data_IF_418899682280
#
_entry.id   IF_418899682280
#
_cell.length_a   1.000
_cell.length_b   1.000
_cell.length_c   1.000
_cell.angle_alpha   90.00
_cell.angle_beta   90.00
_cell.angle_gamma   90.00
#
_symmetry.space_group_name_H-M   'P 1'
#
loop_
_entity.id
_entity.type
_entity.pdbx_description
1 polymer ?
#
# COMPACT_ATOMS: atom_id res chain seq x y z
N UNK A 1 5.25 -12.73 -34.75
CA UNK A 1 5.94 -11.84 -33.81
C UNK A 1 4.92 -11.74 -32.25
N UNK A 2 3.86 -11.99 -32.35
CA UNK A 2 3.18 -12.28 -31.37
C UNK A 2 3.62 -13.44 -30.19
N UNK A 3 4.02 -14.52 -31.26
CA UNK A 3 4.66 -15.83 -29.72
C UNK A 3 6.44 -15.40 -29.22
N UNK A 4 7.02 -14.34 -30.13
CA UNK A 4 8.62 -13.91 -29.75
C UNK A 4 8.46 -12.86 -28.55
N UNK A 5 7.04 -12.24 -28.54
CA UNK A 5 6.76 -10.96 -27.63
C UNK A 5 6.40 -11.63 -25.98
N UNK A 6 5.36 -12.54 -26.56
CA UNK A 6 4.95 -13.94 -25.18
C UNK A 6 5.91 -14.49 -24.75
N UNK A 7 7.02 -14.75 -25.15
CA UNK A 7 8.17 -15.33 -24.50
C UNK A 7 9.12 -14.50 -24.29
N UNK A 8 9.57 -13.16 -24.74
CA UNK A 8 9.97 -12.12 -23.90
C UNK A 8 9.58 -11.54 -22.66
N UNK A 9 8.27 -11.34 -22.66
CA UNK A 9 7.29 -11.06 -21.54
C UNK A 9 7.08 -12.11 -20.41
N UNK A 10 7.52 -13.55 -20.65
CA UNK A 10 7.55 -14.68 -20.04
C UNK A 10 8.55 -14.59 -18.94
N UNK A 11 9.96 -14.42 -19.94
CA UNK A 11 11.07 -14.37 -19.52
C UNK A 11 11.35 -13.04 -18.62
N UNK A 12 10.94 -11.78 -19.20
CA UNK A 12 11.16 -11.01 -17.79
C UNK A 12 10.39 -11.51 -16.69
N UNK A 13 8.98 -11.53 -17.01
CA UNK A 13 8.56 -11.73 -15.61
C UNK A 13 8.79 -13.12 -15.03
N UNK A 14 9.62 -14.16 -15.21
CA UNK A 14 10.28 -15.64 -14.33
C UNK A 14 11.68 -14.60 -13.67
N UNK A 15 12.22 -13.57 -14.64
CA UNK A 15 13.28 -13.11 -13.49
C UNK A 15 13.19 -11.79 -12.32
N UNK A 16 11.66 -11.38 -12.90
CA UNK A 16 11.27 -10.05 -11.97
C UNK A 16 11.45 -10.72 -10.36
N UNK A 17 11.09 -12.03 -9.81
CA UNK A 17 11.19 -12.31 -8.47
C UNK A 17 12.50 -12.18 -8.17
N UNK A 18 13.42 -13.15 -8.56
CA UNK A 18 15.33 -13.19 -8.61
C UNK A 18 15.47 -11.39 -8.57
N UNK A 19 15.51 -10.57 -9.39
CA UNK A 19 16.21 -9.16 -9.29
C UNK A 19 15.40 -8.69 -8.14
N UNK A 20 14.08 -8.85 -7.84
CA UNK A 20 13.56 -7.87 -6.45
C UNK A 20 14.04 -8.78 -4.99
N UNK A 21 14.01 -10.11 -5.25
CA UNK A 21 14.83 -10.37 -4.16
C UNK A 21 16.68 -9.82 -3.60
N UNK A 22 17.06 -9.67 -4.86
CA UNK A 22 18.50 -9.00 -5.02
C UNK A 22 18.73 -7.87 -4.71
N UNK A 23 17.62 -6.68 -5.46
CA UNK A 23 17.45 -5.28 -4.87
C UNK A 23 17.36 -5.37 -2.89
N UNK A 24 16.79 -5.74 -2.40
CA UNK A 24 15.95 -6.59 -0.94
C UNK A 24 17.11 -6.98 -0.52
N UNK A 25 18.34 -7.65 -0.70
CA UNK A 25 19.55 -7.95 -0.43
C UNK A 25 20.36 -6.58 -0.29
N UNK A 26 20.83 -6.04 -1.94
CA UNK A 26 21.03 -4.68 -1.51
C UNK A 26 20.62 -4.27 -0.76
N UNK A 27 19.05 -3.23 -0.66
CA UNK A 27 18.71 -2.28 0.22
C UNK A 27 18.86 -2.56 1.66
N UNK A 28 18.88 -3.97 2.09
CA UNK A 28 19.15 -4.19 3.16
C UNK A 28 20.55 -3.80 4.12
N UNK A 29 21.89 -4.50 3.03
CA UNK A 29 22.91 -4.24 3.77
C UNK A 29 23.14 -2.81 3.54
N UNK A 30 22.82 -1.61 2.90
CA UNK A 30 22.56 -0.79 2.39
C UNK A 30 22.11 0.23 4.11
N UNK A 31 21.04 -0.68 4.26
CA UNK A 31 20.18 -0.26 5.66
C UNK A 31 21.69 -0.19 7.08
N UNK A 32 22.19 -2.16 6.98
CA UNK A 32 22.64 -1.85 8.46
C UNK A 32 23.73 -0.74 8.15
N UNK A 33 24.15 -0.68 6.93
CA UNK A 33 25.56 0.28 7.24
C UNK A 33 25.03 1.60 7.55
N UNK A 34 24.62 1.98 7.19
CA UNK A 34 23.93 3.53 7.22
C UNK A 34 23.20 3.33 9.11
N UNK A 35 22.31 2.32 9.76
CA UNK A 35 22.36 2.20 11.30
C UNK A 35 23.49 2.34 11.99
N UNK A 36 24.72 1.42 11.07
CA UNK A 36 26.10 1.67 11.91
C UNK A 36 27.03 2.91 11.82
N UNK A 37 26.77 3.74 10.97
CA UNK A 37 26.86 5.17 10.68
C UNK A 37 26.08 5.64 11.91
N UNK A 38 25.37 5.46 12.08
CA UNK A 38 24.23 6.96 12.85
C UNK A 38 23.26 6.10 13.59
N UNK A 39 23.71 5.48 14.57
CA UNK A 39 23.47 4.33 15.38
C UNK A 39 22.19 5.26 16.62
N UNK A 40 21.58 4.76 16.83
CA UNK A 40 20.04 5.15 17.80
C UNK A 40 20.66 6.05 19.29
N UNK A 41 21.58 5.43 19.94
CA UNK A 41 22.73 6.51 20.95
C UNK A 41 22.86 8.01 20.32
N UNK A 42 23.91 7.45 19.21
CA UNK A 42 24.52 9.11 18.60
C UNK A 42 23.37 10.06 17.98
N UNK A 43 21.91 9.48 17.79
CA UNK A 43 21.08 9.91 16.67
C UNK A 43 20.79 10.69 17.74
N UNK A 44 20.00 10.32 19.29
CA UNK A 44 19.56 11.07 20.52
C UNK A 44 20.29 12.43 20.84
N UNK A 45 21.46 12.34 20.68
CA UNK A 45 22.47 12.65 21.33
C UNK A 45 22.22 14.11 20.23
N UNK A 46 22.69 14.08 19.16
CA UNK A 46 22.56 14.93 17.98
C UNK A 46 21.21 15.08 16.82
N UNK A 47 20.61 15.89 17.10
CA UNK A 47 19.22 16.64 16.26
C UNK A 47 19.74 16.05 14.63
N UNK A 48 20.76 17.04 14.22
CA UNK A 48 21.08 17.33 13.25
C UNK A 48 21.86 15.56 12.22
N UNK A 49 22.42 14.89 13.64
CA UNK A 49 22.56 13.53 12.61
C UNK A 49 21.24 13.21 12.53
N UNK A 50 20.39 13.09 13.64
CA UNK A 50 19.48 12.43 13.81
C UNK A 50 18.23 12.97 11.91
N UNK A 51 18.15 14.11 11.97
CA UNK A 51 17.09 14.61 10.64
C UNK A 51 18.00 13.96 9.38
N UNK A 52 19.23 13.62 9.42
CA UNK A 52 19.99 13.80 8.09
C UNK A 52 19.93 11.76 7.53
N UNK A 53 19.78 10.97 9.10
CA UNK A 53 19.30 9.70 8.95
C UNK A 53 18.06 9.01 8.91
N UNK A 54 17.43 10.30 9.19
CA UNK A 54 15.43 10.07 8.86
C UNK A 54 15.52 10.65 7.85
N UNK A 55 16.14 11.43 6.55
CA UNK A 55 16.21 11.15 5.19
C UNK A 55 16.74 9.98 4.58
N UNK A 56 17.27 9.43 4.99
CA UNK A 56 18.11 8.15 4.31
C UNK A 56 17.36 7.13 4.75
N UNK A 57 16.91 7.44 6.16
CA UNK A 57 15.34 6.09 6.34
C UNK A 57 14.30 6.21 5.23
N UNK A 58 14.20 7.73 4.89
CA UNK A 58 12.38 7.85 4.59
C UNK A 58 12.80 7.26 3.06
N UNK A 59 14.15 7.41 2.36
CA UNK A 59 14.51 7.17 0.81
C UNK A 59 14.84 6.04 0.97
N UNK A 60 15.00 5.03 1.55
CA UNK A 60 15.40 3.20 2.09
C UNK A 60 14.35 2.74 2.21
N UNK A 61 12.93 3.80 2.73
CA UNK A 61 11.57 2.76 3.33
C UNK A 61 10.80 2.87 1.52
N UNK A 62 11.09 4.45 0.74
CA UNK A 62 10.54 4.22 -0.56
C UNK A 62 11.09 3.62 -1.86
N UNK A 63 12.44 3.02 -1.32
CA UNK A 63 12.53 2.61 -2.38
C UNK A 63 12.05 1.06 -1.90
N UNK A 64 12.48 0.16 -0.71
CA UNK A 64 11.77 -1.15 -0.05
C UNK A 64 9.97 -0.94 -0.83
N UNK A 65 9.88 -0.06 -0.33
CA UNK A 65 8.14 0.08 -0.84
C UNK A 65 8.18 -0.16 -2.47
N UNK A 66 9.07 0.53 -3.14
CA UNK A 66 8.69 -0.15 -4.56
C UNK A 66 9.03 -0.90 -5.21
N UNK A 67 10.57 -2.05 -4.44
CA UNK A 67 10.76 -3.43 -5.08
C UNK A 67 9.91 -4.15 -4.54
N UNK A 68 8.99 -3.88 -3.10
CA UNK A 68 7.66 -4.96 -2.69
C UNK A 68 6.94 -4.79 -3.92
N UNK A 69 6.09 -3.44 -4.15
CA UNK A 69 5.46 -3.25 -5.33
C UNK A 69 5.59 -4.04 -6.47
N UNK A 70 6.88 -4.01 -6.99
CA UNK A 70 7.26 -4.84 -8.12
C UNK A 70 6.60 -6.06 -7.92
N UNK A 71 7.38 -6.93 -7.08
CA UNK A 71 7.22 -8.02 -6.46
C UNK A 71 6.03 -8.36 -6.51
N UNK A 72 4.83 -7.74 -5.86
CA UNK A 72 3.58 -8.16 -6.22
C UNK A 72 2.73 -8.08 -7.39
N UNK A 73 3.36 -7.01 -7.89
CA UNK A 73 3.07 -6.89 -9.82
C UNK A 73 3.88 -8.27 -10.58
N UNK A 74 4.49 -8.82 -9.47
CA UNK A 74 4.83 -10.33 -10.63
C UNK A 74 4.37 -11.26 -9.90
N UNK A 75 4.01 -11.35 -8.97
CA UNK A 75 3.01 -12.58 -8.52
C UNK A 75 1.76 -12.10 -8.76
N UNK A 76 1.36 -11.37 -9.19
CA UNK A 76 -0.01 -11.14 -9.27
C UNK A 76 -0.12 -11.57 -11.42
N UNK A 77 0.68 -11.75 -12.02
CA UNK A 77 0.94 -11.59 -13.17
C UNK A 77 1.52 -13.43 -13.17
N UNK A 78 1.54 -13.73 -12.55
CA UNK A 78 1.25 -15.57 -12.31
C UNK A 78 -0.16 -16.06 -11.91
N UNK A 79 -0.03 -17.39 -13.04
CA UNK A 79 -1.39 -17.88 -13.45
C UNK A 79 -2.06 -19.14 -11.68
N UNK A 80 -1.19 -18.67 -10.26
CA UNK A 80 -1.90 -19.35 -9.28
C UNK A 80 -2.28 -18.47 -8.66
N UNK A 81 -3.71 -18.26 -8.40
CA UNK A 81 -4.30 -17.99 -7.18
C UNK A 81 -3.78 -18.08 -6.31
N UNK A 82 -4.00 -17.14 -5.45
CA UNK A 82 -3.18 -16.64 -3.96
C UNK A 82 -4.23 -17.75 -3.00
N UNK A 83 -3.42 -18.04 -1.61
CA UNK A 83 -4.20 -18.89 -1.25
C UNK A 83 -5.48 -18.15 0.18
N UNK A 84 -6.56 -17.79 -0.60
CA UNK A 84 -7.69 -17.13 0.60
C UNK A 84 -7.95 -18.04 1.66
N UNK A 85 -7.74 -17.48 2.77
CA UNK A 85 -8.56 -17.81 4.32
C UNK A 85 -9.14 -17.00 4.71
N UNK A 86 -10.19 -17.83 5.55
CA UNK A 86 -11.35 -16.69 6.23
C UNK A 86 -10.51 -16.30 7.20
N UNK A 87 -10.33 -14.55 7.31
CA UNK A 87 -9.92 -14.05 7.93
C UNK A 87 -11.25 -12.64 8.82
N UNK A 88 -10.88 -11.48 9.34
CA UNK A 88 -11.71 -10.61 9.80
C UNK A 88 -10.91 -9.62 9.08
N UNK A 89 -11.76 -9.37 8.30
CA UNK A 89 -11.46 -7.90 7.61
C UNK A 89 -11.84 -6.60 8.33
N UNK A 90 -12.58 -6.69 9.26
CA UNK A 90 -12.79 -5.75 10.26
C UNK A 90 -11.88 -5.59 11.16
N UNK A 91 -11.22 -6.32 11.72
CA UNK A 91 -10.15 -6.31 12.72
C UNK A 91 -8.64 -6.13 11.61
N UNK A 92 -8.48 -6.30 10.43
CA UNK A 92 -7.60 -5.54 10.17
C UNK A 92 -7.57 -4.22 9.51
N UNK A 93 -8.82 -4.22 9.26
CA UNK A 93 -8.74 -2.51 8.82
C UNK A 93 -8.59 -1.80 10.31
N UNK A 94 -9.01 -1.96 10.79
CA UNK A 94 -9.03 -1.57 12.41
C UNK A 94 -7.66 -1.26 13.21
N UNK A 95 -6.80 -2.09 12.75
CA UNK A 95 -5.18 -2.31 12.95
C UNK A 95 -4.55 -1.40 12.64
N UNK A 96 -4.65 -1.68 11.00
CA UNK A 96 -4.21 -0.70 9.85
C UNK A 96 -4.28 0.93 10.42
N UNK A 97 -5.50 0.96 10.62
CA UNK A 97 -5.63 2.54 10.91
C UNK A 97 -5.41 2.78 12.52
N UNK A 98 -5.64 2.14 13.32
CA UNK A 98 -4.74 2.24 14.37
C UNK A 98 -3.65 2.97 14.40
N UNK A 99 -2.57 1.81 13.75
CA UNK A 99 -1.08 2.31 13.67
C UNK A 99 -0.88 3.40 12.61
N UNK A 100 -1.57 3.61 11.80
CA UNK A 100 -1.97 5.08 10.86
C UNK A 100 -1.66 6.47 11.74
N UNK A 101 -2.74 5.86 12.32
CA UNK A 101 -3.35 7.30 13.32
C UNK A 101 -2.22 8.12 13.67
N UNK A 102 -1.24 7.97 14.32
CA UNK A 102 -0.30 8.87 14.92
C UNK A 102 0.81 9.77 13.84
N UNK A 103 0.61 8.80 12.34
CA UNK A 103 1.09 9.59 11.21
C UNK A 103 0.34 10.30 10.82
N UNK A 104 -0.71 10.27 10.44
CA UNK A 104 -1.81 11.28 9.97
C UNK A 104 -1.86 12.28 10.97
N UNK A 105 -1.91 12.77 12.48
CA UNK A 105 -1.21 13.34 12.93
C UNK A 105 -0.34 13.93 12.63
N UNK A 106 0.80 13.71 12.53
CA UNK A 106 2.04 14.50 12.43
C UNK A 106 1.79 15.30 10.94
N UNK A 107 1.03 14.62 9.97
CA UNK A 107 0.63 15.02 8.65
C UNK A 107 -0.53 16.33 9.04
N UNK A 108 -0.84 16.53 10.42
CA UNK A 108 -2.12 17.43 10.74
C UNK A 108 -3.23 17.05 9.86
N UNK A 109 -3.53 15.75 9.81
CA UNK A 109 -4.60 15.05 9.10
C UNK A 109 -5.28 14.60 9.98
N UNK A 110 -7.14 14.42 9.93
CA UNK A 110 -7.89 13.77 10.53
C UNK A 110 -8.03 12.74 10.50
N UNK A 111 -7.80 11.38 10.87
CA UNK A 111 -8.42 10.16 10.60
C UNK A 111 -9.28 10.05 11.22
N UNK A 112 -10.54 9.55 9.77
CA UNK A 112 -11.75 8.92 10.30
C UNK A 112 -11.76 7.44 10.46
N UNK A 113 -12.68 6.47 11.07
CA UNK A 113 -12.67 4.84 10.82
C UNK A 113 -14.07 5.11 11.06
N UNK A 114 -14.99 4.37 10.00
CA UNK A 114 -16.09 3.71 10.29
C UNK A 114 -16.57 2.18 9.98
N UNK A 115 -17.02 1.41 10.91
CA UNK A 115 -17.11 0.34 10.55
C UNK A 115 -18.08 -0.30 11.09
N UNK A 116 -19.07 -0.86 9.97
CA UNK A 116 -20.09 -1.56 10.62
C UNK A 116 -20.21 -2.78 9.66
N UNK A 117 -20.54 -3.91 9.89
CA UNK A 117 -20.00 -4.70 11.50
C UNK A 117 -18.45 -4.15 11.78
N UNK A 118 -18.22 -4.70 13.40
CA UNK A 118 -17.75 -4.90 14.04
C UNK A 118 -16.47 -6.00 13.95
N UNK A 119 -17.14 -7.04 12.98
CA UNK A 119 -16.67 -8.09 12.91
C UNK A 119 -17.10 -8.64 11.68
N UNK A 120 -16.18 -9.28 10.60
CA UNK A 120 -16.41 -9.07 8.88
C UNK A 120 -15.16 -10.02 8.76
N UNK A 121 -16.07 -11.50 8.83
CA UNK A 121 -15.05 -12.82 8.15
C UNK A 121 -15.42 -12.96 6.40
N UNK A 122 -14.08 -13.42 5.90
CA UNK A 122 -14.53 -13.66 4.84
C UNK A 122 -13.16 -13.62 4.32
N UNK A 123 -13.31 -14.89 3.24
CA UNK A 123 -12.06 -15.35 2.37
C UNK A 123 -11.43 -14.61 1.65
N UNK A 124 -10.13 -14.50 1.96
CA UNK A 124 -9.32 -13.28 1.54
C UNK A 124 -7.34 -13.57 1.62
N UNK A 125 -6.95 -13.07 1.13
CA UNK A 125 -5.16 -12.96 1.21
C UNK A 125 -5.01 -11.69 2.10
N UNK A 126 -4.75 -11.53 3.47
CA UNK A 126 -4.57 -10.53 4.25
C UNK A 126 -3.77 -9.84 3.83
N UNK A 127 -2.38 -10.49 3.10
CA UNK A 127 -1.28 -9.69 2.70
C UNK A 127 -1.92 -8.46 1.52
N UNK A 128 -2.70 -9.17 0.68
CA UNK A 128 -2.77 -8.31 -0.55
C UNK A 128 -3.69 -6.79 0.05
N UNK A 129 -4.90 -7.13 0.71
CA UNK A 129 -5.45 -6.87 1.34
C UNK A 129 -5.30 -5.28 2.25
N UNK A 130 -3.96 -5.81 3.18
CA UNK A 130 -3.01 -4.84 3.89
C UNK A 130 -2.79 -4.10 2.65
N UNK A 131 -1.83 -4.44 1.76
CA UNK A 131 -1.10 -3.48 0.56
C UNK A 131 -2.30 -2.32 -0.03
N UNK A 132 -4.01 -3.12 -0.12
CA UNK A 132 -4.51 -2.37 -0.87
C UNK A 132 -4.88 -1.00 0.58
N UNK A 133 -4.90 -1.40 1.22
CA UNK A 133 -5.40 -0.52 2.36
C UNK A 133 -4.17 0.59 2.74
N UNK A 134 -2.80 0.32 2.67
CA UNK A 134 -1.68 0.98 2.75
C UNK A 134 -1.70 1.67 1.65
N UNK A 135 -1.66 1.42 0.13
CA UNK A 135 -1.41 1.89 -0.99
C UNK A 135 -2.95 3.29 -1.13
N UNK A 136 -3.92 3.06 0.01
CA UNK A 136 -5.06 3.72 -0.80
C UNK A 136 -5.16 4.79 0.35
N UNK A 137 -4.38 4.71 1.73
CA UNK A 137 -4.02 5.27 2.85
C UNK A 137 -3.11 6.60 2.20
N UNK A 138 -1.76 5.86 1.46
CA UNK A 138 -0.39 6.72 1.56
C UNK A 138 -0.99 7.55 -0.25
N UNK A 139 -2.38 7.32 -0.45
CA UNK A 139 -2.70 8.35 -1.61
C UNK A 139 -3.14 9.07 -1.06
N UNK A 140 -4.50 9.11 0.27
CA UNK A 140 -5.29 9.72 0.59
C UNK A 140 -4.42 10.90 1.67
N UNK A 141 -3.28 10.23 2.06
CA UNK A 141 -2.41 10.92 3.30
C UNK A 141 -1.48 12.34 2.41
N UNK A 142 -1.12 11.84 1.02
CA UNK A 142 -0.41 12.21 0.15
C UNK A 142 -0.87 13.79 -0.65
N UNK A 143 -2.40 13.83 -0.73
CA UNK A 143 -2.83 14.38 -1.62
C UNK A 143 -4.00 15.33 -1.00
N UNK A 144 -4.44 14.90 0.64
CA UNK A 144 -4.57 15.80 1.40
C UNK A 144 -3.85 16.80 2.30
N UNK A 145 -4.18 18.33 1.90
CA UNK A 145 -3.49 18.82 2.59
C UNK A 145 -3.58 18.99 4.07
N UNK A 146 -2.54 19.55 4.94
CA UNK A 146 -2.78 19.63 6.50
C UNK A 146 -4.23 20.71 6.63
N UNK A 147 -4.77 19.93 7.62
CA UNK A 147 -6.15 20.54 8.46
C UNK A 147 -6.96 20.04 7.53
N UNK A 148 -7.01 18.90 6.43
CA UNK A 148 -7.72 17.65 5.68
C UNK A 148 -8.30 16.62 6.23
N UNK A 149 -9.59 15.99 5.95
CA UNK A 149 -9.78 14.68 6.78
C UNK A 149 -9.56 13.21 5.09
N UNK A 150 -9.18 12.32 6.06
CA UNK A 150 -9.03 10.93 5.56
C UNK A 150 -10.40 10.32 6.12
N UNK A 151 -11.31 9.47 6.07
CA UNK A 151 -11.86 8.62 6.08
C UNK A 151 -12.00 7.24 5.45
N UNK A 152 -11.75 6.35 6.30
CA UNK A 152 -11.68 4.85 5.95
C UNK A 152 -13.41 4.31 6.47
N UNK A 153 -13.92 3.90 5.74
CA UNK A 153 -15.10 3.33 6.38
C UNK A 153 -15.10 1.35 5.53
N UNK A 154 -15.95 0.99 6.66
CA UNK A 154 -16.60 -1.00 6.11
C UNK A 154 -18.00 -0.94 6.44
N UNK A 155 -18.37 -1.38 5.41
CA UNK A 155 -19.60 -1.23 5.33
C UNK A 155 -19.96 -2.82 4.34
N UNK A 156 -21.12 -3.60 5.08
CA UNK A 156 -21.57 -4.80 4.17
C UNK A 156 -22.95 -4.55 3.55
N UNK A 157 -23.01 -4.53 2.42
CA UNK A 157 -24.38 -4.80 1.55
C UNK A 157 -24.12 -5.48 0.70
N UNK A 158 -25.47 -6.58 0.60
CA UNK A 158 -25.83 -7.69 -0.74
C UNK A 158 -24.71 -8.27 -0.53
N UNK A 159 -24.36 -8.85 0.24
CA UNK A 159 -23.63 -9.75 0.46
C UNK A 159 -21.96 -9.82 0.13
N UNK A 160 -21.78 -8.31 -0.15
CA UNK A 160 -20.66 -7.60 -0.43
C UNK A 160 -20.16 -6.84 0.60
N UNK A 161 -18.67 -6.77 0.79
CA UNK A 161 -17.89 -6.28 1.75
C UNK A 161 -17.33 -4.98 0.81
N UNK A 162 -17.96 -3.64 1.52
CA UNK A 162 -17.11 -2.47 0.75
C UNK A 162 -16.88 -1.85 1.65
N UNK A 163 -15.36 -1.86 1.30
CA UNK A 163 -13.86 -1.20 1.57
C UNK A 163 -13.75 0.42 1.45
N UNK A 164 -13.94 1.55 2.05
CA UNK A 164 -13.88 2.84 1.29
C UNK A 164 -12.90 3.53 1.89
N UNK A 165 -11.95 3.89 1.17
CA UNK A 165 -11.22 5.58 1.06
C UNK A 165 -11.85 6.42 0.77
N UNK A 166 -12.07 7.77 1.67
CA UNK A 166 -12.32 9.46 1.18
C UNK A 166 -12.01 10.22 1.59
N UNK A 167 -10.95 10.89 0.98
CA UNK A 167 -10.67 11.96 1.24
C UNK A 167 -10.59 13.51 0.73
N UNK A 168 -10.31 14.36 1.67
CA UNK A 168 -10.66 16.06 1.28
C UNK A 168 -9.61 16.50 0.73
N UNK A 169 -8.81 16.12 0.09
CA UNK A 169 -7.89 16.63 -0.64
C UNK A 169 -8.11 17.10 -2.26
N UNK A 170 -7.02 17.31 -3.20
CA UNK A 170 -6.77 18.65 -4.57
C UNK A 170 -8.40 17.83 -5.34
N UNK A 171 -8.34 16.52 -5.06
CA UNK A 171 -9.20 15.77 -6.33
C UNK A 171 -8.62 15.50 -7.40
N UNK A 172 -9.56 14.81 -8.75
CA UNK A 172 -9.15 14.61 -9.97
C UNK A 172 -10.57 14.96 -10.90
N UNK A 173 -9.79 15.50 -11.73
CA UNK A 173 -10.41 15.55 -13.16
C UNK A 173 -10.46 15.03 -13.93
N UNK A 174 -11.73 14.42 -14.61
CA UNK A 174 -12.44 13.55 -15.45
C UNK A 174 -10.88 12.88 -16.52
N UNK A 175 -10.57 13.97 -16.50
CA UNK A 175 -9.46 13.19 -17.90
C UNK A 175 -7.90 12.41 -16.98
N UNK A 176 -7.67 12.64 -16.21
CA UNK A 176 -6.80 12.37 -14.87
C UNK A 176 -7.48 10.67 -14.36
N UNK A 177 -8.48 11.21 -14.12
CA UNK A 177 -9.59 9.95 -13.22
C UNK A 177 -9.69 8.67 -14.30
N UNK A 178 -9.95 9.18 -15.89
CA UNK A 178 -9.82 8.22 -17.03
C UNK A 178 -8.17 7.29 -17.07
N UNK A 179 -7.63 8.37 -17.25
CA UNK A 179 -6.15 8.35 -17.22
C UNK A 179 -5.55 7.01 -16.52
N UNK A 180 -6.34 6.88 -15.07
CA UNK A 180 -5.99 6.25 -14.18
C UNK A 180 -6.63 4.85 -14.57
N UNK A 181 -7.81 4.75 -14.78
CA UNK A 181 -8.30 4.00 -15.20
C UNK A 181 -7.81 3.27 -16.35
N UNK A 182 -7.23 3.45 -17.68
CA UNK A 182 -6.90 3.30 -18.92
C UNK A 182 -5.58 2.88 -18.33
N UNK A 183 -4.55 3.13 -17.97
CA UNK A 183 -3.32 2.90 -17.09
C UNK A 183 -3.55 1.47 -16.81
N UNK A 184 -4.69 1.01 -16.12
CA UNK A 184 -4.96 -0.16 -15.58
C UNK A 184 -5.01 -1.64 -17.02
N UNK A 185 -5.92 -0.97 -17.69
CA UNK A 185 -6.40 -1.84 -18.67
C UNK A 185 -5.34 -1.67 -19.69
N UNK A 186 -4.57 -1.16 -19.86
CA UNK A 186 -3.72 -0.86 -21.09
C UNK A 186 -1.96 -0.62 -20.60
N UNK A 187 -1.86 -1.37 -19.82
CA UNK A 187 0.03 -1.04 -19.48
C UNK A 187 1.45 -0.60 -20.55
N UNK A 188 0.85 -0.94 -21.86
CA UNK A 188 1.56 -0.06 -23.05
C UNK A 188 1.85 1.06 -23.18
N UNK A 189 0.76 1.69 -22.70
CA UNK A 189 0.23 2.61 -23.13
C UNK A 189 1.20 4.15 -21.92
N UNK A 190 2.33 3.33 -21.20
CA UNK A 190 3.12 4.06 -19.64
C UNK A 190 3.88 5.02 -20.17
N UNK A 191 2.78 6.38 -20.36
CA UNK A 191 3.54 7.78 -19.98
C UNK A 191 4.09 7.92 -18.97
N UNK A 192 5.45 7.68 -17.78
CA UNK A 192 5.62 7.67 -16.74
C UNK A 192 4.76 9.20 -16.44
N UNK A 193 3.97 8.85 -14.95
CA UNK A 193 2.94 10.21 -14.06
C UNK A 193 4.20 11.12 -13.59
N UNK A 194 3.80 12.15 -13.73
CA UNK A 194 4.97 13.18 -12.94
C UNK A 194 5.28 12.48 -11.13
N UNK A 195 4.58 12.04 -11.02
CA UNK A 195 4.48 12.01 -9.42
C UNK A 195 4.93 9.92 -9.39
N UNK A 196 5.65 8.73 -9.52
CA UNK A 196 5.66 7.97 -9.24
C UNK A 196 5.18 7.14 -10.36
N UNK A 197 5.20 5.22 -10.00
CA UNK A 197 5.25 4.51 -11.41
C UNK A 197 3.72 4.63 -11.75
N UNK A 198 3.03 5.08 -11.16
CA UNK A 198 1.41 4.61 -11.59
C UNK A 198 1.43 3.27 -11.16
N UNK A 199 2.12 2.02 -10.70
CA UNK A 199 1.80 1.00 -9.94
C UNK A 199 0.84 0.47 -8.83
N UNK A 200 0.61 1.22 -7.95
CA UNK A 200 -0.10 1.44 -6.77
C UNK A 200 -1.60 1.26 -6.72
N UNK A 201 -2.31 1.61 -7.81
CA UNK A 201 -3.77 1.48 -7.93
C UNK A 201 -3.82 0.45 -8.85
N UNK A 202 -2.83 0.01 -10.03
CA UNK A 202 -3.76 -0.60 -10.76
C UNK A 202 -3.50 -2.40 -10.03
N UNK A 203 -2.24 -2.61 -9.22
CA UNK A 203 -2.16 -3.28 -7.95
C UNK A 203 -3.80 -3.62 -7.63
N UNK A 204 -4.16 -2.44 -6.54
CA UNK A 204 -5.34 -2.59 -6.32
C UNK A 204 -6.27 -2.71 -7.23
N UNK A 205 -6.43 -2.30 -8.43
CA UNK A 205 -7.31 -2.94 -9.21
C UNK A 205 -7.25 -4.68 -9.22
N UNK A 206 -6.03 -5.35 -9.58
CA UNK A 206 -6.17 -6.65 -9.89
C UNK A 206 -5.74 -7.04 -8.10
N UNK A 207 -5.88 -7.06 -7.32
CA UNK A 207 -6.24 -7.68 -6.04
C UNK A 207 -7.53 -7.64 -5.84
N UNK A 208 -8.44 -6.45 -6.10
CA UNK A 208 -9.52 -6.66 -5.66
C UNK A 208 -10.25 -7.79 -6.52
N UNK A 209 -9.67 -7.41 -8.13
CA UNK A 209 -10.42 -8.89 -8.71
C UNK A 209 -10.12 -9.89 -8.50
N UNK A 210 -9.08 -10.41 -8.30
CA UNK A 210 -8.53 -11.73 -7.77
C UNK A 210 -9.27 -12.46 -6.16
N UNK A 211 -9.91 -11.06 -5.38
CA UNK A 211 -11.24 -11.57 -4.65
C UNK A 211 -12.48 -11.84 -5.07
N UNK A 212 -12.56 -11.64 -6.25
CA UNK A 212 -13.85 -11.80 -7.00
C UNK A 212 -14.49 -10.19 -7.14
N UNK A 213 -13.97 -9.53 -6.87
CA UNK A 213 -14.53 -7.85 -6.39
C UNK A 213 -14.17 -6.92 -7.41
N UNK A 214 -14.58 -5.57 -6.95
CA UNK A 214 -13.67 -4.53 -7.93
C UNK A 214 -13.47 -3.48 -7.15
N UNK A 215 -12.27 -2.60 -7.62
CA UNK A 215 -11.73 -1.71 -7.09
C UNK A 215 -12.83 -0.09 -7.96
N UNK A 216 -13.56 0.72 -7.65
CA UNK A 216 -14.23 1.97 -7.81
C UNK A 216 -13.96 3.32 -7.87
N UNK A 217 -13.84 4.22 -8.08
CA UNK A 217 -13.37 5.74 -7.62
C UNK A 217 -13.91 6.54 -8.13
N UNK A 218 -14.52 7.44 -7.33
CA UNK A 218 -14.99 8.64 -7.91
C UNK A 218 -13.80 9.53 -6.97
N UNK A 219 -14.18 11.00 -7.87
CA UNK A 219 -13.56 12.05 -7.76
C UNK A 219 -13.89 13.36 -8.29
N UNK A 220 -13.56 14.91 -7.50
CA UNK A 220 -13.94 15.81 -8.25
C UNK A 220 -12.75 16.90 -7.98
N UNK A 221 -12.47 17.26 -8.52
CA UNK A 221 -11.39 19.02 -8.07
C UNK A 221 -11.55 19.84 -7.44
N UNK A 222 -10.90 19.63 -5.93
CA UNK A 222 -11.13 20.41 -4.72
C UNK A 222 -12.37 20.03 -4.07
N UNK A 223 -12.67 18.92 -4.17
CA UNK A 223 -14.00 18.22 -3.83
C UNK A 223 -13.18 17.06 -2.70
N UNK A 224 -11.76 16.02 -3.21
CA UNK A 224 -11.52 15.04 -2.94
C UNK A 224 -11.23 13.85 -4.12
N UNK A 225 -11.40 12.72 -3.60
CA UNK A 225 -11.37 11.40 -3.95
C UNK A 225 -12.32 10.58 -3.39
N UNK A 226 -12.93 9.32 -3.62
CA UNK A 226 -13.28 8.31 -2.89
C UNK A 226 -13.13 7.06 -3.44
N UNK A 227 -12.16 5.75 -2.98
CA UNK A 227 -11.98 4.53 -3.75
C UNK A 227 -12.59 3.68 -2.63
N UNK A 228 -12.90 2.89 -3.24
CA UNK A 228 -14.23 1.68 -2.90
C UNK A 228 -13.58 0.48 -3.42
N UNK A 229 -13.07 -0.57 -2.34
CA UNK A 229 -12.70 -2.01 -2.86
C UNK A 229 -14.15 -2.66 -2.82
N UNK A 230 -14.62 -3.22 -3.33
CA UNK A 230 -15.94 -4.40 -3.01
C UNK A 230 -15.19 -5.90 -3.47
N UNK A 231 -15.98 -6.64 -2.13
CA UNK A 231 -15.35 -8.07 -2.24
C UNK A 231 -16.25 -8.99 -2.06
N UNK A 232 -16.71 -10.18 -2.59
CA UNK A 232 -17.65 -10.62 -1.93
C UNK A 232 -17.80 -11.42 -0.97
N UNK A 233 -18.38 -11.68 0.29
CA UNK A 233 -18.58 -12.27 1.61
C UNK A 233 -18.49 -13.47 1.51
N UNK A 234 -17.84 -14.36 1.46
CA UNK A 234 -18.03 -15.86 1.15
C UNK A 234 -17.06 -16.11 2.23
N UNK A 235 -17.48 -17.32 2.20
CA UNK A 235 -16.29 -18.42 3.40
C UNK A 235 -15.47 -19.60 2.95
N UNK A 236 -14.25 -19.85 2.45
CA UNK A 236 -14.05 -21.34 2.10
C UNK A 236 -13.99 -22.37 3.32
N UNK A 237 -14.29 -22.02 4.52
CA UNK A 237 -14.50 -22.88 5.66
C UNK A 237 -13.04 -23.07 6.36
N UNK A 238 -11.84 -23.01 6.02
CA UNK A 238 -10.61 -22.75 5.52
C UNK A 238 -10.09 -21.58 7.38
N UNK A 239 -10.52 -21.60 8.71
CA UNK A 239 -9.74 -20.99 9.27
C UNK A 239 -8.72 -20.89 9.17
N UNK A 240 -8.76 -19.31 8.67
CA UNK A 240 -6.79 -19.39 8.97
C UNK A 240 -5.87 -19.26 10.60
N UNK A 241 -5.42 -20.55 10.50
CA UNK A 241 -4.68 -19.85 11.76
C UNK A 241 -4.22 -18.90 12.09
N UNK A 242 -4.56 -18.73 13.01
CA UNK A 242 -3.66 -16.93 13.36
C UNK A 242 -2.02 -17.49 13.63
N UNK A 243 -1.56 -17.48 12.17
CA UNK A 243 -0.04 -17.87 12.44
C UNK A 243 0.75 -16.50 13.10
N UNK A 244 1.38 -16.91 14.05
CA UNK A 244 2.70 -16.31 14.39
C UNK A 244 2.95 -15.10 13.22
N UNK A 245 2.79 -13.69 13.21
CA UNK A 245 2.99 -12.70 12.41
C UNK A 245 4.47 -13.30 11.69
N UNK A 246 3.98 -13.68 10.57
CA UNK A 246 4.96 -13.84 9.50
C UNK A 246 5.47 -12.30 8.89
N UNK A 247 6.54 -11.77 9.67
CA UNK A 247 6.95 -10.35 9.52
C UNK A 247 7.63 -10.89 8.19
N UNK A 248 6.79 -10.15 6.73
CA UNK A 248 7.93 -10.13 5.44
C UNK A 248 8.26 -8.81 5.69
N UNK A 249 7.99 -7.97 6.40
CA UNK A 249 8.86 -6.42 6.68
C UNK A 249 10.58 -6.86 6.65
N UNK A 250 10.92 -7.89 7.31
CA UNK A 250 12.62 -8.65 7.65
C UNK A 250 12.88 -7.48 9.20
N UNK A 251 11.84 -7.24 9.83
CA UNK A 251 11.91 -6.43 10.81
C UNK A 251 11.79 -5.01 10.49
N UNK A 252 11.05 -4.70 9.85
CA UNK A 252 10.89 -2.78 9.03
C UNK A 252 9.75 -2.50 10.04
N UNK A 253 9.24 -1.50 10.48
CA UNK A 253 7.91 -0.67 10.69
C UNK A 253 6.95 -0.87 9.38
N UNK A 254 5.66 -1.92 9.59
CA UNK A 254 4.54 -2.18 8.40
C UNK A 254 4.53 -0.75 7.45
N UNK A 255 3.92 0.22 8.94
CA UNK A 255 3.50 1.60 9.10
C UNK A 255 3.71 2.30 7.88
N UNK A 256 5.38 2.68 8.31
CA UNK A 256 5.93 3.20 8.24
C UNK A 256 6.34 2.98 6.51
N UNK A 257 6.61 1.66 6.06
CA UNK A 257 6.72 1.45 4.91
C UNK A 257 5.47 1.76 3.87
N UNK A 258 4.51 0.93 4.35
CA UNK A 258 3.12 1.34 3.66
C UNK A 258 3.08 2.74 3.11
N UNK A 259 3.05 3.66 4.24
CA UNK A 259 2.62 4.86 3.91
C UNK A 259 3.97 6.24 3.58
N UNK A 260 5.03 5.52 2.58
CA UNK A 260 6.81 5.81 3.13
C UNK A 260 6.62 7.20 2.45
N UNK A 261 5.81 7.14 0.66
CA UNK A 261 5.35 8.09 0.16
C UNK A 261 4.70 9.44 0.35
N UNK A 262 4.05 9.15 1.32
CA UNK A 262 2.94 10.21 2.19
C UNK A 262 3.52 10.77 3.23
N UNK A 263 4.85 10.61 4.06
CA UNK A 263 5.25 10.93 5.05
C UNK A 263 6.18 11.71 4.59
N UNK A 264 6.35 12.83 5.57
CA UNK A 264 7.84 13.89 5.58
C UNK A 264 9.20 12.88 6.70
N UNK A 265 10.41 13.15 5.96
CA UNK A 265 11.82 12.71 7.29
C UNK A 265 11.62 12.39 8.34
N UNK A 266 10.81 13.40 9.30
CA UNK A 266 10.96 13.63 10.51
C UNK A 266 9.74 12.39 11.21
N UNK A 267 8.58 11.82 10.17
CA UNK A 267 7.99 10.72 10.53
C UNK A 267 9.25 9.40 10.98
N UNK A 268 10.60 9.33 10.14
CA UNK A 268 11.44 8.68 10.54
C UNK A 268 12.36 8.98 11.67
N UNK A 269 12.07 9.87 12.13
CA UNK A 269 13.09 10.46 13.52
C UNK A 269 13.47 8.92 15.10
N UNK A 270 14.10 9.15 15.42
CA UNK A 270 14.10 8.41 16.20
C UNK A 270 13.08 8.87 17.32
N UNK A 271 12.88 10.01 17.45
CA UNK A 271 12.15 10.66 18.63
C UNK A 271 10.32 10.50 17.87
N UNK A 272 10.36 9.93 17.10
CA UNK A 272 8.70 9.74 16.19
C UNK A 272 8.20 8.15 16.08
N UNK A 273 9.36 7.34 16.78
CA UNK A 273 9.23 6.06 16.38
C UNK A 273 8.50 5.38 17.59
#
# INVERSE_FOLDING_TARGET
MENYEREEARLLTSLFPSITAQMRGMLSGLYLAAAALAPAEAREKDPELDRRAARLDQNYYQLLRLVNSMSAAARLSAAVPPPMQDRDLAGIVKEICGEAEPLARLLKLELRVRYAPERLVCALDEEAIRQVMFQLLSNAFKFTDAGGRVTVSLTQQDGQALLEVTDTGCGMDDIQLGTMFERYRHPELRNPPPCGLGLGLALCFQIAGEHGGCLLAESRVGEGSRFTMRIPVRRTGRPGLSDAKLDYTGGFNRVLLGLADALPPEAFSIRNR
#
